data_IF_128874942985
#
_entry.id   IF_128874942985
#
_cell.length_a   1.000
_cell.length_b   1.000
_cell.length_c   1.000
_cell.angle_alpha   90.00
_cell.angle_beta   90.00
_cell.angle_gamma   90.00
#
_symmetry.space_group_name_H-M   'P 1'
#
loop_
_entity.id
_entity.type
_entity.pdbx_description
1 polymer ?
#
# COMPACT_ATOMS: atom_id res chain seq x y z
N UNK A 1 -10.83 -22.77 36.69
CA UNK A 1 -11.97 -23.88 35.85
C UNK A 1 -12.90 -23.09 35.57
N UNK A 2 -13.87 -23.19 34.13
CA UNK A 2 -15.08 -22.79 34.10
C UNK A 2 -15.61 -23.63 33.85
N UNK A 3 -16.91 -23.98 34.60
CA UNK A 3 -18.06 -25.14 33.79
C UNK A 3 -18.84 -24.39 32.86
N UNK A 4 -18.84 -24.79 31.85
CA UNK A 4 -19.47 -24.47 30.76
C UNK A 4 -20.73 -25.88 30.35
N UNK A 5 -21.69 -25.26 29.33
CA UNK A 5 -23.12 -26.20 29.25
C UNK A 5 -22.71 -25.91 27.64
N UNK A 6 -22.35 -27.25 26.94
CA UNK A 6 -22.79 -27.42 25.49
C UNK A 6 -24.36 -26.65 24.97
N UNK A 7 -24.36 -25.75 24.00
CA UNK A 7 -25.67 -25.43 23.57
C UNK A 7 -26.13 -26.26 22.24
N UNK A 8 -27.45 -26.43 22.06
CA UNK A 8 -28.19 -27.52 21.62
C UNK A 8 -27.41 -27.30 20.26
N UNK A 9 -27.09 -26.34 19.97
CA UNK A 9 -26.79 -26.05 18.21
C UNK A 9 -25.16 -26.07 17.59
N UNK A 10 -24.18 -26.42 18.53
CA UNK A 10 -22.85 -26.64 18.76
C UNK A 10 -22.66 -28.07 18.30
N UNK A 11 -22.11 -28.84 16.99
CA UNK A 11 -21.32 -29.60 17.31
C UNK A 11 -20.26 -30.33 18.18
N UNK A 12 -20.23 -31.35 19.03
CA UNK A 12 -18.72 -31.54 19.45
C UNK A 12 -17.30 -31.65 18.33
N UNK A 13 -16.25 -30.83 18.91
CA UNK A 13 -15.47 -30.22 18.17
C UNK A 13 -15.32 -28.93 17.67
N UNK A 14 -16.43 -28.37 17.52
CA UNK A 14 -16.68 -26.95 17.12
C UNK A 14 -16.67 -25.96 18.28
N UNK A 15 -15.57 -24.54 18.07
CA UNK A 15 -15.27 -23.42 18.67
C UNK A 15 -17.01 -23.12 19.31
N UNK A 16 -16.71 -22.58 20.76
CA UNK A 16 -17.46 -21.65 21.10
C UNK A 16 -16.93 -20.27 22.06
N UNK A 17 -17.40 -19.18 22.41
CA UNK A 17 -17.32 -18.36 22.96
C UNK A 17 -17.68 -18.56 24.77
N UNK A 18 -16.89 -18.51 25.85
CA UNK A 18 -17.36 -18.67 26.91
C UNK A 18 -16.98 -17.34 27.59
N UNK A 19 -18.24 -16.59 28.31
CA UNK A 19 -17.58 -15.67 29.37
C UNK A 19 -17.84 -16.30 31.02
N UNK A 20 -16.18 -15.41 31.40
CA UNK A 20 -16.09 -15.91 33.10
C UNK A 20 -16.92 -14.92 33.71
N UNK A 21 -16.73 -15.07 35.34
CA UNK A 21 -17.62 -14.25 36.07
C UNK A 21 -17.14 -12.55 36.19
N UNK A 22 -16.06 -13.01 35.59
CA UNK A 22 -15.10 -11.54 35.26
C UNK A 22 -15.73 -10.60 34.29
N UNK A 23 -16.37 -11.64 33.30
CA UNK A 23 -16.56 -10.71 32.05
C UNK A 23 -15.94 -10.44 31.00
N UNK A 24 -14.73 -11.63 31.58
CA UNK A 24 -13.60 -12.02 30.21
C UNK A 24 -14.21 -12.82 28.80
N UNK A 25 -14.01 -13.11 27.85
CA UNK A 25 -14.74 -13.73 26.95
C UNK A 25 -12.90 -14.58 26.23
N UNK A 26 -13.32 -15.83 26.14
CA UNK A 26 -12.27 -17.06 25.86
C UNK A 26 -13.20 -17.44 24.52
N UNK A 27 -12.37 -18.52 23.74
CA UNK A 27 -12.87 -19.49 22.84
C UNK A 27 -12.39 -20.73 23.77
N UNK A 28 -13.31 -21.96 23.84
CA UNK A 28 -13.40 -23.15 24.36
C UNK A 28 -13.68 -24.59 23.12
N UNK A 29 -12.84 -25.01 23.05
CA UNK A 29 -13.77 -26.47 21.86
C UNK A 29 -14.52 -27.31 22.82
N UNK A 30 -15.55 -27.63 22.32
CA UNK A 30 -16.56 -28.59 23.01
C UNK A 30 -16.25 -30.12 22.83
N UNK A 31 -15.40 -30.75 23.75
CA UNK A 31 -15.02 -31.81 23.87
C UNK A 31 -15.97 -33.10 22.27
N UNK A 32 -15.25 -33.83 22.46
CA UNK A 32 -15.93 -35.50 21.72
C UNK A 32 -16.59 -35.99 22.98
N UNK A 33 -17.52 -36.96 22.58
CA UNK A 33 -18.86 -37.02 23.54
C UNK A 33 -19.35 -36.11 24.86
N UNK A 34 -19.33 -34.68 25.07
CA UNK A 34 -20.37 -34.14 25.56
C UNK A 34 -21.89 -34.01 24.67
N UNK A 35 -22.77 -34.64 25.47
CA UNK A 35 -24.00 -34.91 24.48
C UNK A 35 -24.45 -33.39 24.87
N UNK A 36 -25.64 -33.01 24.02
CA UNK A 36 -26.88 -31.58 23.84
C UNK A 36 -26.81 -31.43 25.45
N UNK A 37 -26.52 -30.04 25.98
CA UNK A 37 -26.60 -29.65 27.57
C UNK A 37 -25.91 -30.18 28.07
N UNK A 38 -25.04 -30.97 28.16
CA UNK A 38 -23.81 -31.58 28.83
C UNK A 38 -22.96 -30.57 29.06
N UNK A 39 -22.34 -30.91 29.91
CA UNK A 39 -21.42 -30.15 30.90
C UNK A 39 -19.77 -30.47 30.07
N UNK A 40 -19.07 -29.54 30.07
CA UNK A 40 -17.67 -29.39 30.50
C UNK A 40 -16.80 -28.58 31.52
N UNK A 41 -15.84 -28.78 31.49
CA UNK A 41 -14.81 -27.93 31.77
C UNK A 41 -13.80 -27.10 30.99
N UNK A 42 -13.29 -25.73 31.23
CA UNK A 42 -12.45 -25.15 30.33
C UNK A 42 -11.61 -24.50 31.61
N UNK A 43 -9.81 -24.69 31.22
CA UNK A 43 -9.27 -24.05 32.23
C UNK A 43 -8.72 -22.79 31.44
N UNK A 44 -8.95 -21.73 32.31
CA UNK A 44 -8.70 -20.35 32.50
C UNK A 44 -6.72 -20.64 32.88
N UNK A 45 -5.91 -19.70 31.60
CA UNK A 45 -4.91 -19.92 32.21
C UNK A 45 -4.85 -18.56 33.79
N UNK A 46 -4.20 -18.78 34.06
CA UNK A 46 -4.16 -17.83 35.39
C UNK A 46 -3.62 -16.63 34.94
N UNK A 47 -3.70 -15.74 35.30
CA UNK A 47 -3.11 -14.15 34.77
C UNK A 47 -1.62 -14.15 35.00
N UNK A 48 -1.04 -13.56 34.27
CA UNK A 48 0.69 -13.76 34.87
C UNK A 48 0.46 -12.72 36.34
N UNK A 49 1.72 -13.30 37.06
CA UNK A 49 1.89 -12.70 38.16
C UNK A 49 2.34 -10.60 37.58
N UNK A 50 1.38 -10.20 38.09
CA UNK A 50 1.58 -8.84 38.22
C UNK A 50 3.52 -8.58 38.91
N UNK A 51 4.06 -8.01 37.44
CA UNK A 51 5.50 -7.90 37.68
C UNK A 51 5.78 -6.71 38.66
N UNK A 52 6.69 -6.76 39.68
CA UNK A 52 7.50 -5.81 40.40
C UNK A 52 7.76 -4.66 39.80
N UNK A 53 7.27 -3.76 40.34
CA UNK A 53 7.57 -2.53 39.90
C UNK A 53 9.19 -2.33 39.53
N UNK A 54 10.10 -1.64 38.33
CA UNK A 54 10.98 -1.75 38.19
C UNK A 54 11.88 -1.01 38.88
N UNK A 55 12.50 -1.57 39.47
CA UNK A 55 13.79 -0.90 40.60
C UNK A 55 13.66 1.06 40.17
N UNK A 56 13.67 1.96 40.93
CA UNK A 56 14.35 3.53 40.43
C UNK A 56 15.54 3.41 39.30
N UNK A 57 15.36 3.77 38.17
CA UNK A 57 16.97 3.98 37.44
C UNK A 57 17.75 4.62 37.82
N UNK A 58 19.23 4.00 38.65
CA UNK A 58 20.46 5.06 39.10
C UNK A 58 19.91 6.49 37.92
N UNK A 59 20.45 7.54 38.57
CA UNK A 59 21.00 8.60 38.10
C UNK A 59 22.59 8.85 37.39
N UNK A 60 22.78 8.95 36.43
CA UNK A 60 23.88 8.66 35.82
C UNK A 60 24.67 9.91 35.82
N UNK A 61 26.06 9.67 36.39
CA UNK A 61 27.26 10.34 36.87
C UNK A 61 27.43 11.20 35.42
N UNK A 62 28.12 12.10 35.71
CA UNK A 62 28.66 13.60 34.78
C UNK A 62 29.82 12.64 33.87
N UNK A 63 29.60 11.79 32.94
CA UNK A 63 30.71 11.47 32.15
C UNK A 63 31.70 12.85 31.63
N UNK A 64 33.42 12.29 31.82
CA UNK A 64 34.72 13.48 31.33
C UNK A 64 34.09 13.69 30.08
N UNK A 65 34.25 15.58 30.03
CA UNK A 65 34.42 15.64 28.26
C UNK A 65 35.57 15.85 27.77
N UNK A 66 35.47 15.25 26.16
CA UNK A 66 36.66 14.70 25.60
C UNK A 66 37.23 15.92 25.08
N UNK A 67 38.29 16.50 25.66
CA UNK A 67 39.05 17.53 24.57
C UNK A 67 39.39 16.87 22.79
N UNK A 68 38.32 17.14 22.13
CA UNK A 68 38.82 17.28 20.88
C UNK A 68 37.55 17.37 19.91
N UNK A 69 36.70 18.21 19.89
CA UNK A 69 35.11 17.91 19.18
C UNK A 69 35.52 18.08 17.43
N UNK A 70 34.77 17.07 16.96
CA UNK A 70 34.92 17.49 15.48
C UNK A 70 34.40 18.98 14.99
N UNK A 71 34.16 19.34 13.60
CA UNK A 71 33.32 20.18 13.35
C UNK A 71 31.44 20.36 13.94
N UNK A 72 31.39 21.21 15.01
CA UNK A 72 30.03 21.39 15.01
C UNK A 72 28.98 21.06 13.76
N UNK A 73 28.48 19.98 13.81
CA UNK A 73 26.98 19.72 12.86
C UNK A 73 26.14 20.60 13.43
N UNK A 74 25.42 21.38 12.76
CA UNK A 74 23.87 22.31 12.88
C UNK A 74 22.95 21.50 12.40
N UNK A 75 22.29 21.25 13.37
CA UNK A 75 20.89 20.29 13.61
C UNK A 75 20.07 21.66 13.00
N UNK A 76 20.00 22.79 12.49
CA UNK A 76 19.03 23.24 12.44
C UNK A 76 18.95 23.45 10.83
N UNK A 77 20.25 23.30 10.24
CA UNK A 77 20.44 23.07 8.82
C UNK A 77 19.97 21.84 7.78
N UNK A 78 20.24 20.64 8.66
CA UNK A 78 20.24 19.08 8.50
C UNK A 78 18.37 19.00 8.30
N UNK A 79 17.51 19.65 9.64
CA UNK A 79 16.13 19.13 9.31
C UNK A 79 15.74 19.97 8.39
N UNK A 80 15.95 21.63 7.92
CA UNK A 80 15.06 22.55 6.98
C UNK A 80 15.46 21.53 5.63
N UNK A 81 17.04 20.87 5.30
CA UNK A 81 16.88 20.03 4.15
C UNK A 81 16.17 18.62 4.08
N UNK A 82 15.81 18.09 5.68
CA UNK A 82 15.39 16.78 5.43
C UNK A 82 13.77 17.29 5.41
N UNK A 83 13.48 18.31 5.43
CA UNK A 83 11.89 18.74 5.72
C UNK A 83 11.88 18.95 4.12
N UNK A 84 11.90 20.27 3.50
CA UNK A 84 12.15 20.07 1.98
C UNK A 84 12.54 18.94 1.08
N UNK A 85 12.97 17.98 1.52
CA UNK A 85 12.98 16.84 0.42
C UNK A 85 11.85 15.92 0.96
N UNK A 86 11.64 15.50 2.37
CA UNK A 86 9.93 14.66 2.47
C UNK A 86 9.43 15.00 1.72
N UNK A 87 8.99 16.44 1.76
CA UNK A 87 8.31 17.73 0.86
C UNK A 87 7.90 17.49 -0.78
N UNK A 88 9.45 17.17 -0.96
CA UNK A 88 9.89 17.40 -2.87
C UNK A 88 9.42 15.88 -3.06
N UNK A 89 9.51 14.67 -2.28
CA UNK A 89 8.47 12.99 -2.56
C UNK A 89 7.09 13.22 -2.33
N UNK A 90 6.76 14.17 -1.28
CA UNK A 90 5.22 13.91 -0.68
C UNK A 90 4.43 14.67 -2.10
N UNK A 91 5.44 15.65 -2.91
CA UNK A 91 4.50 16.30 -3.84
C UNK A 91 4.84 15.74 -5.32
N UNK A 92 5.61 14.93 -5.14
CA UNK A 92 6.34 14.03 -6.58
C UNK A 92 5.47 13.10 -6.96
N UNK A 93 5.30 12.36 -5.58
CA UNK A 93 3.80 11.50 -5.33
C UNK A 93 2.77 11.79 -5.62
N UNK A 94 2.16 13.49 -4.74
CA UNK A 94 0.83 13.70 -5.41
C UNK A 94 0.77 14.12 -6.62
N UNK A 95 2.07 14.84 -7.64
CA UNK A 95 1.94 15.51 -8.68
C UNK A 95 2.09 14.38 -10.21
N UNK A 96 2.03 13.48 -9.43
CA UNK A 96 2.10 12.39 -10.63
C UNK A 96 0.52 11.37 -10.88
N UNK A 97 -0.25 12.27 -9.85
CA UNK A 97 -1.79 12.39 -9.68
C UNK A 97 -2.55 12.98 -10.69
N UNK A 98 -1.95 14.52 -11.29
CA UNK A 98 -2.88 15.43 -11.68
C UNK A 98 -2.43 16.53 -13.10
N UNK A 99 -1.52 15.66 -13.86
CA UNK A 99 -0.97 16.44 -14.93
C UNK A 99 -0.95 15.31 -16.48
N UNK A 100 -1.96 15.94 -17.53
CA UNK A 100 -1.58 15.27 -19.00
C UNK A 100 -1.23 16.77 -19.88
N UNK A 101 -0.60 16.19 -20.90
CA UNK A 101 -0.73 16.52 -22.17
C UNK A 101 1.11 16.89 -23.04
N UNK A 102 1.48 16.11 -24.14
CA UNK A 102 2.00 16.26 -25.03
C UNK A 102 3.43 15.94 -25.55
N UNK A 103 3.73 14.31 -25.42
CA UNK A 103 4.61 14.29 -27.06
C UNK A 103 6.00 15.08 -27.15
N UNK A 104 7.39 14.06 -27.27
CA UNK A 104 7.63 13.01 -28.45
C UNK A 104 9.21 13.05 -28.84
N UNK A 105 9.84 11.88 -29.04
CA UNK A 105 10.87 11.19 -28.81
C UNK A 105 11.17 10.64 -30.53
N UNK A 106 12.65 10.24 -30.88
CA UNK A 106 13.25 9.07 -30.89
C UNK A 106 14.54 8.77 -30.51
N UNK A 107 14.51 6.89 -30.58
CA UNK A 107 15.63 6.40 -29.85
C UNK A 107 16.64 5.55 -30.42
N UNK A 108 17.67 4.86 -29.65
CA UNK A 108 18.81 3.99 -29.97
C UNK A 108 18.95 2.93 -28.93
N UNK A 109 18.97 1.29 -29.60
CA UNK A 109 19.69 0.28 -28.73
C UNK A 109 20.64 -0.12 -28.98
N UNK A 110 21.34 -0.64 -27.89
CA UNK A 110 22.53 -1.86 -27.74
C UNK A 110 22.16 -2.89 -26.43
N UNK A 111 22.80 -3.87 -26.95
CA UNK A 111 22.70 -5.29 -26.26
C UNK A 111 23.89 -5.75 -25.60
N UNK A 112 23.79 -6.51 -23.92
CA UNK A 112 24.67 -7.20 -23.51
C UNK A 112 24.66 -8.15 -22.53
N UNK A 113 24.90 -9.44 -22.20
CA UNK A 113 25.29 -10.32 -20.86
C UNK A 113 24.39 -10.37 -20.14
N UNK A 114 24.21 -11.97 -19.86
CA UNK A 114 23.32 -12.80 -18.36
C UNK A 114 24.20 -12.54 -16.96
N UNK A 115 23.30 -11.74 -16.47
CA UNK A 115 22.88 -12.22 -14.65
C UNK A 115 21.60 -12.81 -14.51
N UNK A 116 20.85 -13.86 -13.62
CA UNK A 116 19.86 -13.74 -13.32
C UNK A 116 19.02 -12.99 -13.39
N UNK A 117 18.89 -11.75 -14.28
CA UNK A 117 17.86 -10.65 -14.49
C UNK A 117 16.24 -11.42 -14.54
N UNK A 118 15.66 -10.81 -13.55
CA UNK A 118 14.16 -11.40 -13.61
C UNK A 118 13.58 -10.57 -15.52
N UNK A 119 13.02 -11.85 -15.80
CA UNK A 119 12.14 -11.31 -17.00
C UNK A 119 11.47 -10.29 -17.00
N UNK A 120 11.35 -9.09 -17.76
CA UNK A 120 10.41 -8.46 -17.60
C UNK A 120 8.95 -8.51 -17.48
N UNK A 121 8.42 -9.33 -17.54
CA UNK A 121 7.40 -10.42 -16.84
C UNK A 121 7.46 -10.35 -15.62
N UNK A 122 8.80 -11.06 -14.62
CA UNK A 122 8.86 -11.27 -13.51
C UNK A 122 9.11 -9.82 -12.58
N UNK A 123 9.58 -9.02 -13.44
CA UNK A 123 9.86 -7.65 -12.87
C UNK A 123 8.45 -6.88 -13.11
N UNK A 124 7.41 -7.31 -13.63
CA UNK A 124 6.16 -6.50 -13.74
C UNK A 124 5.35 -7.47 -12.94
N UNK A 125 5.70 -8.48 -12.52
CA UNK A 125 5.02 -9.61 -11.23
C UNK A 125 5.35 -8.24 -9.56
N UNK A 126 6.68 -8.18 -9.58
CA UNK A 126 6.83 -7.70 -8.51
C UNK A 126 6.45 -6.70 -8.15
N UNK A 127 5.76 -5.65 -8.93
CA UNK A 127 5.43 -4.67 -9.09
C UNK A 127 3.82 -4.74 -9.14
N UNK A 128 3.36 -5.47 -8.86
CA UNK A 128 1.36 -5.76 -9.19
C UNK A 128 0.90 -6.48 -7.92
N UNK A 129 -0.26 -5.76 -7.05
CA UNK A 129 -1.06 -6.86 -6.02
C UNK A 129 -1.25 -7.96 -7.13
N UNK A 130 -0.73 -9.32 -6.30
CA UNK A 130 -1.47 -10.12 -6.85
C UNK A 130 -2.86 -11.07 -6.25
N UNK A 131 -3.21 -9.85 -6.09
CA UNK A 131 -4.86 -9.93 -5.67
C UNK A 131 -5.94 -9.09 -6.28
N UNK A 132 -5.56 -7.75 -6.65
CA UNK A 132 -6.43 -6.68 -7.61
C UNK A 132 -5.65 -6.52 -8.91
N UNK A 133 -4.34 -6.92 -9.13
CA UNK A 133 -3.21 -6.68 -10.15
C UNK A 133 -3.02 -5.31 -11.01
N UNK A 134 -3.62 -4.37 -9.78
CA UNK A 134 -3.01 -3.14 -9.98
C UNK A 134 -1.93 -3.10 -9.02
N UNK A 135 -0.75 -1.69 -9.58
CA UNK A 135 0.31 -1.47 -9.29
C UNK A 135 0.27 -1.41 -7.73
N UNK A 136 1.45 -2.29 -7.05
CA UNK A 136 1.29 -2.13 -5.90
C UNK A 136 1.91 -0.62 -5.31
N UNK A 137 2.45 0.74 -5.83
CA UNK A 137 2.85 1.93 -5.30
C UNK A 137 1.40 2.89 -5.85
N UNK A 138 0.18 1.93 -6.68
CA UNK A 138 -0.91 3.24 -6.62
C UNK A 138 -1.53 3.64 -5.03
N UNK A 139 -1.45 2.46 -4.64
CA UNK A 139 -2.18 2.17 -2.96
C UNK A 139 -0.55 2.40 -1.86
N UNK A 140 -1.48 2.51 -0.86
CA UNK A 140 -0.58 2.00 0.35
C UNK A 140 -0.25 0.71 0.22
N UNK A 141 0.52 -0.38 0.65
CA UNK A 141 0.53 -1.83 0.33
C UNK A 141 1.18 -1.89 2.46
N UNK A 142 0.76 -3.35 2.81
CA UNK A 142 0.97 -4.05 3.50
C UNK A 142 1.70 -4.88 3.60
N UNK A 143 2.42 -5.74 4.76
CA UNK A 143 3.06 -6.54 5.03
C UNK A 143 2.39 -7.59 5.87
N UNK A 144 2.92 -8.62 6.01
CA UNK A 144 2.19 -10.31 6.94
C UNK A 144 3.35 -10.07 8.05
N UNK A 145 2.93 -9.76 9.05
CA UNK A 145 3.08 -10.36 10.48
C UNK A 145 2.59 -11.44 11.35
N UNK A 146 3.75 -12.44 12.30
CA UNK A 146 3.17 -13.76 12.52
C UNK A 146 2.75 -13.10 14.06
N UNK A 147 2.53 -13.51 14.96
CA UNK A 147 2.05 -13.84 16.18
C UNK A 147 3.22 -12.71 17.36
N UNK A 148 4.53 -12.66 16.79
CA UNK A 148 5.73 -11.95 17.22
C UNK A 148 6.02 -10.81 16.81
N UNK A 149 4.69 -10.39 16.32
CA UNK A 149 5.10 -9.28 15.30
C UNK A 149 6.41 -8.39 13.91
N UNK A 150 6.52 -10.36 13.63
CA UNK A 150 8.28 -10.34 13.04
C UNK A 150 7.53 -10.30 11.44
N UNK A 151 8.11 -10.50 10.28
CA UNK A 151 7.77 -10.43 8.98
C UNK A 151 7.23 -11.94 8.82
N UNK A 152 6.99 -12.18 7.53
CA UNK A 152 6.39 -14.27 7.30
C UNK A 152 6.97 -13.79 5.95
N UNK A 153 7.18 -12.91 5.29
CA UNK A 153 7.21 -13.30 3.65
C UNK A 153 7.49 -11.94 3.43
N UNK A 154 8.70 -12.06 1.90
CA UNK A 154 8.95 -10.81 1.42
C UNK A 154 7.42 -9.95 0.65
N UNK A 155 6.24 -10.87 0.40
CA UNK A 155 5.58 -10.49 -0.78
C UNK A 155 4.92 -9.12 0.18
N UNK A 156 4.20 -8.79 -0.93
CA UNK A 156 3.43 -7.27 -0.16
C UNK A 156 2.20 -7.17 -1.61
N UNK A 157 1.11 -6.82 -0.24
CA UNK A 157 -0.18 -6.56 -1.92
C UNK A 157 -0.89 -4.48 -0.95
N UNK A 158 -1.48 -4.50 -1.45
CA UNK A 158 -2.04 -3.11 -1.35
C UNK A 158 -2.62 -3.62 0.04
N UNK A 159 -2.98 -2.74 1.32
CA UNK A 159 -3.57 -2.46 2.62
C UNK A 159 -5.12 -3.30 2.14
N UNK A 160 -6.04 -2.73 1.62
CA UNK A 160 -6.80 -3.07 1.37
C UNK A 160 -7.01 -4.40 1.26
N UNK A 161 -6.37 -5.44 0.25
CA UNK A 161 -6.06 -6.07 -0.52
C UNK A 161 -6.12 -7.53 1.07
N UNK A 162 -4.99 -6.79 1.27
CA UNK A 162 -4.42 -7.72 2.37
C UNK A 162 -4.99 -7.96 3.40
N UNK A 163 -5.98 -7.25 4.03
CA UNK A 163 -7.38 -6.99 4.62
C UNK A 163 -8.39 -8.29 4.58
N UNK A 164 -8.43 -8.03 3.59
CA UNK A 164 -9.59 -9.12 2.49
C UNK A 164 -9.78 -10.28 2.44
N UNK A 165 -8.10 -10.51 2.77
CA UNK A 165 -7.88 -12.08 2.14
C UNK A 165 -8.64 -13.25 3.03
N UNK A 166 -9.24 -14.17 2.37
CA UNK A 166 -10.30 -15.27 3.18
C UNK A 166 -9.45 -15.96 4.30
N UNK A 167 -8.38 -16.09 3.65
CA UNK A 167 -7.49 -16.84 5.03
C UNK A 167 -6.24 -15.95 5.48
N UNK A 168 -5.45 -16.48 6.54
CA UNK A 168 -4.36 -15.84 7.28
C UNK A 168 -3.30 -16.51 6.70
N UNK A 169 -2.94 -16.60 5.55
CA UNK A 169 -1.89 -16.77 4.87
C UNK A 169 -1.56 -16.75 3.56
N UNK A 170 -0.84 -16.24 3.32
CA UNK A 170 0.06 -15.17 2.13
C UNK A 170 -0.39 -16.06 0.65
N UNK A 171 -0.47 -15.18 -0.29
CA UNK A 171 -1.83 -16.59 -1.75
C UNK A 171 -0.44 -16.42 -2.21
N UNK A 172 0.96 -16.14 -2.68
CA UNK A 172 1.99 -16.36 -3.25
C UNK A 172 2.73 -17.35 -2.64
N UNK A 173 3.59 -17.16 -1.51
CA UNK A 173 3.98 -18.75 -0.64
C UNK A 173 3.03 -19.06 0.09
N UNK A 174 1.86 -19.03 0.85
CA UNK A 174 1.48 -19.86 1.90
C UNK A 174 1.74 -19.62 3.15
N UNK A 175 3.04 -18.77 3.48
CA UNK A 175 3.09 -18.71 4.57
C UNK A 175 1.59 -18.07 5.74
N UNK A 176 2.08 -18.55 6.43
CA UNK A 176 0.98 -18.23 7.98
C UNK A 176 1.30 -16.51 8.16
N UNK A 177 0.43 -16.40 8.35
CA UNK A 177 0.43 -14.79 9.26
C UNK A 177 -0.70 -14.93 10.87
N UNK A 178 -0.24 -13.96 11.58
CA UNK A 178 -1.18 -13.32 12.55
C UNK A 178 -2.14 -11.85 11.94
N UNK A 179 -1.43 -11.20 11.26
CA UNK A 179 -1.67 -9.85 11.23
C UNK A 179 -0.80 -9.75 10.18
N UNK A 180 -1.97 -8.18 9.09
CA UNK A 180 -1.35 -7.96 8.17
C UNK A 180 -0.97 -5.80 9.01
N UNK A 181 -0.15 -5.59 8.47
CA UNK A 181 0.08 -4.17 8.92
C UNK A 181 0.11 -3.32 7.15
N UNK A 182 0.31 -2.00 7.50
CA UNK A 182 0.88 -0.64 6.55
C UNK A 182 2.06 -0.95 6.72
N UNK A 183 2.67 -1.09 5.43
CA UNK A 183 4.26 -1.13 4.99
C UNK A 183 4.63 0.66 5.24
N UNK A 184 5.57 0.82 6.31
CA UNK A 184 5.91 1.93 6.69
C UNK A 184 6.33 2.91 5.22
N UNK A 185 6.18 3.63 5.59
CA UNK A 185 6.82 4.97 4.15
C UNK A 185 8.42 5.29 4.74
N UNK A 186 9.22 5.28 3.76
CA UNK A 186 10.67 5.38 3.73
C UNK A 186 10.97 7.03 4.00
N UNK A 187 10.03 7.76 3.41
CA UNK A 187 9.86 9.43 3.43
C UNK A 187 9.88 10.15 5.53
N UNK A 188 8.80 9.13 5.96
CA UNK A 188 8.25 9.37 7.36
C UNK A 188 8.49 9.02 8.34
N UNK A 189 9.33 7.42 8.18
CA UNK A 189 9.55 6.58 9.08
C UNK A 189 10.32 5.36 8.62
N UNK A 190 12.16 6.47 8.14
CA UNK A 190 12.87 5.17 7.76
C UNK A 190 13.10 4.18 8.62
N UNK A 191 13.40 4.57 10.03
CA UNK A 191 13.50 2.83 10.72
C UNK A 191 12.55 2.17 10.99
N UNK A 192 11.47 1.95 11.21
CA UNK A 192 10.16 1.45 11.00
C UNK A 192 10.56 1.00 9.28
N UNK A 193 10.68 1.45 8.53
CA UNK A 193 10.75 0.80 7.37
C UNK A 193 11.79 -0.03 6.81
N UNK A 194 12.85 0.03 7.87
CA UNK A 194 13.87 -0.68 7.90
C UNK A 194 13.70 -2.08 8.25
N UNK A 195 12.90 -1.97 9.59
CA UNK A 195 12.63 -3.23 9.96
C UNK A 195 11.62 -4.08 9.31
N UNK A 196 11.32 -3.01 8.50
CA UNK A 196 9.53 -3.60 7.54
C UNK A 196 10.49 -4.66 6.31
N UNK A 197 11.16 -3.91 5.64
CA UNK A 197 11.51 -4.55 4.80
C UNK A 197 13.24 -5.63 5.10
N UNK A 198 13.96 -5.63 6.40
CA UNK A 198 14.75 -6.64 7.15
C UNK A 198 13.70 -8.02 7.13
N UNK A 199 12.85 -8.90 6.47
CA UNK A 199 12.26 -9.97 6.76
C UNK A 199 12.96 -11.07 7.59
N UNK A 200 14.35 -11.19 7.50
CA UNK A 200 15.18 -12.25 8.15
C UNK A 200 15.71 -11.30 9.48
N UNK A 201 15.90 -9.92 9.88
CA UNK A 201 15.69 -9.63 11.09
C UNK A 201 17.43 -9.59 12.02
N UNK A 202 17.88 -9.87 10.57
CA UNK A 202 19.72 -9.61 10.61
C UNK A 202 20.12 -8.24 10.53
N UNK A 203 19.29 -7.29 10.53
CA UNK A 203 20.23 -6.07 10.95
C UNK A 203 20.05 -5.50 9.60
N UNK A 204 20.08 -6.16 8.57
CA UNK A 204 20.88 -5.72 7.45
C UNK A 204 19.84 -5.94 6.46
N UNK A 205 20.31 -5.11 5.07
CA UNK A 205 19.03 -5.23 4.03
C UNK A 205 20.09 -5.55 2.11
N UNK A 206 19.55 -6.85 2.12
CA UNK A 206 19.95 -7.27 0.76
C UNK A 206 19.87 -6.19 -0.39
N UNK A 207 20.30 -6.31 -1.53
CA UNK A 207 19.70 -5.64 -2.66
C UNK A 207 18.31 -5.70 -3.21
N UNK A 208 17.97 -6.95 -3.41
CA UNK A 208 16.85 -7.30 -3.50
C UNK A 208 15.54 -6.91 -2.55
N UNK A 209 15.93 -6.93 -1.45
CA UNK A 209 15.17 -6.89 -0.64
C UNK A 209 14.55 -5.16 -0.42
N UNK A 210 15.92 -4.00 -1.13
CA UNK A 210 15.47 -2.67 -1.34
C UNK A 210 14.93 -2.45 -2.66
N UNK A 211 15.40 -3.13 -3.36
CA UNK A 211 14.71 -3.07 -4.87
C UNK A 211 13.16 -3.75 -4.70
N UNK A 212 12.83 -4.54 -4.27
CA UNK A 212 11.38 -5.10 -4.02
C UNK A 212 10.57 -3.79 -3.52
N UNK A 213 10.85 -3.18 -2.24
CA UNK A 213 10.26 -2.57 -1.42
C UNK A 213 10.26 -1.19 -2.22
N UNK A 214 11.00 -0.69 -2.93
CA UNK A 214 11.08 0.50 -3.67
C UNK A 214 10.10 0.70 -4.36
N UNK A 215 10.39 -0.51 -5.52
CA UNK A 215 9.31 -0.32 -6.52
C UNK A 215 7.64 -0.77 -6.35
N UNK A 216 7.78 -0.88 -4.95
CA UNK A 216 6.03 -1.30 -4.26
C UNK A 216 5.70 0.01 -3.80
N UNK A 217 6.33 1.21 -3.72
CA UNK A 217 5.99 2.53 -2.56
C UNK A 217 6.09 3.32 -3.73
N UNK A 218 6.95 3.05 -5.16
CA UNK A 218 7.00 4.06 -6.04
C UNK A 218 6.87 3.96 -7.08
N UNK A 219 6.45 4.46 -7.73
CA UNK A 219 6.04 3.67 -9.68
C UNK A 219 7.72 4.73 -10.62
N UNK A 220 8.65 3.58 -10.34
CA UNK A 220 9.85 3.81 -10.68
C UNK A 220 9.73 2.81 -11.95
N UNK A 221 10.45 3.55 -12.75
CA UNK A 221 10.85 2.53 -14.14
C UNK A 221 12.16 1.35 -13.88
N UNK A 222 11.39 0.23 -13.46
CA UNK A 222 12.57 -0.71 -13.24
C UNK A 222 14.01 -0.86 -14.19
N UNK A 223 13.97 -0.69 -15.40
CA UNK A 223 15.10 -0.77 -15.99
C UNK A 223 16.49 0.26 -15.34
N UNK A 224 15.36 1.59 -15.16
CA UNK A 224 16.45 2.42 -15.13
C UNK A 224 16.71 2.72 -13.53
N UNK A 225 15.95 2.09 -12.75
CA UNK A 225 16.16 1.83 -11.48
C UNK A 225 17.40 0.77 -11.24
N UNK A 226 17.24 -0.24 -11.36
CA UNK A 226 18.29 -1.45 -11.43
C UNK A 226 19.46 -0.56 -11.77
N UNK A 227 19.35 -0.60 -13.34
CA UNK A 227 20.58 0.39 -13.89
C UNK A 227 21.68 1.09 -12.62
N UNK A 228 20.91 2.00 -12.28
CA UNK A 228 21.05 2.88 -11.30
C UNK A 228 21.60 2.48 -9.99
N UNK A 229 20.78 1.76 -9.28
CA UNK A 229 20.96 0.54 -8.14
C UNK A 229 22.37 -0.38 -8.35
N UNK A 230 22.77 -0.57 -9.37
CA UNK A 230 23.80 -1.47 -10.06
C UNK A 230 25.38 -0.79 -9.84
N UNK A 231 25.01 0.89 -10.51
CA UNK A 231 25.90 1.66 -9.96
C UNK A 231 26.67 1.96 -9.10
N UNK A 232 25.43 2.16 -7.95
CA UNK A 232 25.88 3.28 -7.27
C UNK A 232 25.51 2.13 -5.47
N UNK A 233 25.07 0.88 -5.53
CA UNK A 233 25.55 -0.12 -4.57
C UNK A 233 26.80 -0.35 -3.90
N UNK A 234 27.86 -0.34 -4.34
CA UNK A 234 29.12 -0.23 -3.53
C UNK A 234 29.27 0.58 -3.00
N UNK A 235 28.74 1.80 -3.10
CA UNK A 235 28.51 3.15 -2.54
C UNK A 235 28.12 2.81 -0.97
N UNK A 236 26.72 1.88 -1.01
CA UNK A 236 26.39 1.86 0.30
C UNK A 236 26.90 0.68 1.31
N UNK A 237 27.39 -0.49 0.11
CA UNK A 237 27.77 -1.61 0.55
C UNK A 237 29.01 -1.06 0.77
N UNK A 238 29.87 -0.96 1.58
CA UNK A 238 31.49 -0.46 1.91
C UNK A 238 32.13 -1.40 2.07
N UNK A 239 31.92 -2.54 2.87
CA UNK A 239 32.60 -4.08 2.68
C UNK A 239 32.61 -4.95 1.94
N UNK A 240 31.65 -4.61 0.45
CA UNK A 240 31.69 -5.79 -0.17
C UNK A 240 30.75 -6.95 0.16
N UNK A 241 29.99 -6.93 1.36
CA UNK A 241 29.68 -8.24 1.50
C UNK A 241 27.87 -7.94 0.94
N UNK A 242 27.28 -7.99 -0.07
CA UNK A 242 26.12 -7.69 -0.81
C UNK A 242 24.91 -7.26 0.20
N UNK A 243 25.52 -6.36 1.58
CA UNK A 243 24.24 -6.14 2.19
C UNK A 243 24.63 -4.77 2.70
N UNK A 244 23.67 -3.88 3.23
CA UNK A 244 23.34 -2.37 3.19
C UNK A 244 23.38 -2.47 5.13
N UNK A 245 24.02 -2.43 5.98
CA UNK A 245 23.80 -2.29 7.43
C UNK A 245 22.65 -1.03 8.12
N UNK A 246 22.27 -0.90 8.79
CA UNK A 246 21.74 0.17 9.60
C UNK A 246 22.41 1.48 9.63
N UNK A 247 23.49 0.87 10.08
CA UNK A 247 24.54 2.16 10.40
C UNK A 247 25.00 2.54 8.95
N UNK A 248 25.14 1.63 7.56
CA UNK A 248 25.44 2.39 5.81
C UNK A 248 23.77 2.73 5.71
N UNK A 249 22.70 2.76 5.95
CA UNK A 249 21.58 2.85 5.35
C UNK A 249 21.44 4.18 5.98
N UNK A 250 21.47 4.36 7.45
CA UNK A 250 21.05 5.92 7.92
C UNK A 250 22.18 7.12 8.08
N UNK A 251 23.82 6.44 7.07
CA UNK A 251 24.69 7.50 7.59
C UNK A 251 23.97 8.47 6.61
N UNK A 252 25.21 9.59 6.36
CA UNK A 252 24.70 10.73 5.87
C UNK A 252 24.74 10.84 4.40
N UNK A 253 25.44 10.27 3.81
CA UNK A 253 25.04 9.50 2.57
C UNK A 253 24.84 8.13 2.00
N UNK A 254 24.11 7.56 3.24
CA UNK A 254 23.60 6.52 2.97
C UNK A 254 22.08 6.19 2.08
N UNK A 255 21.74 5.18 2.08
CA UNK A 255 20.16 5.16 1.23
C UNK A 255 19.14 5.63 1.48
N UNK A 256 18.99 5.92 2.84
CA UNK A 256 17.58 7.00 3.05
C UNK A 256 17.92 8.56 2.14
N UNK A 257 19.27 9.16 2.42
CA UNK A 257 19.62 10.23 1.69
C UNK A 257 19.44 10.04 0.16
N UNK A 258 20.37 8.98 -0.27
CA UNK A 258 19.88 9.01 -1.54
C UNK A 258 18.92 8.54 -2.33
N UNK A 259 17.82 8.00 -1.57
CA UNK A 259 16.40 7.99 -1.93
C UNK A 259 15.84 9.05 -1.77
N UNK A 260 16.02 9.91 -1.30
CA UNK A 260 15.22 10.53 -0.89
C UNK A 260 15.36 12.34 -2.09
N UNK A 261 16.95 12.07 -2.21
CA UNK A 261 17.10 13.32 -3.56
C UNK A 261 17.21 12.73 -4.71
N UNK A 262 16.91 11.05 -5.08
CA UNK A 262 17.57 10.69 -6.85
C UNK A 262 16.02 10.09 -6.55
N UNK A 263 14.74 9.87 -6.02
CA UNK A 263 13.74 9.28 -6.33
C UNK A 263 12.92 9.63 -7.80
N UNK A 264 13.19 11.56 -7.12
CA UNK A 264 12.30 12.14 -8.55
C UNK A 264 12.67 11.89 -9.79
N UNK A 265 14.03 11.68 -10.12
CA UNK A 265 14.83 11.47 -11.52
C UNK A 265 14.42 9.90 -12.06
N UNK A 266 14.01 9.40 -11.14
CA UNK A 266 14.07 7.81 -11.19
C UNK A 266 12.54 7.40 -11.36
N UNK A 267 11.35 7.99 -11.09
CA UNK A 267 9.87 7.86 -11.14
C UNK A 267 9.87 7.79 -12.75
N UNK A 268 8.99 6.98 -13.14
CA UNK A 268 8.58 6.83 -14.40
C UNK A 268 8.13 7.96 -14.79
N UNK A 269 8.41 8.61 -15.95
CA UNK A 269 7.36 9.68 -16.39
C UNK A 269 6.25 9.70 -16.17
N UNK A 270 4.99 10.63 -16.56
CA UNK A 270 3.78 10.35 -16.55
C UNK A 270 3.92 9.67 -18.08
N UNK A 271 4.21 10.05 -19.29
CA UNK A 271 4.30 10.08 -20.42
C UNK A 271 4.50 7.58 -20.78
N UNK A 272 4.96 7.69 -19.63
CA UNK A 272 5.47 6.04 -19.53
C UNK A 272 4.53 4.98 -19.49
N UNK A 273 3.92 5.79 -18.45
CA UNK A 273 3.20 5.24 -17.60
C UNK A 273 1.79 5.24 -18.72
N UNK A 274 1.67 5.94 -19.33
CA UNK A 274 0.50 6.48 -20.78
C UNK A 274 1.03 5.81 -21.83
N UNK A 275 2.53 5.44 -22.33
CA UNK A 275 2.82 4.77 -23.29
C UNK A 275 1.89 3.32 -23.76
N UNK A 276 1.33 2.72 -22.83
CA UNK A 276 1.13 0.96 -22.66
C UNK A 276 0.15 1.67 -23.59
N UNK A 277 0.26 0.88 -25.14
CA UNK A 277 -0.80 0.55 -25.93
C UNK A 277 -2.20 0.21 -25.48
N UNK A 278 -3.49 0.53 -25.96
CA UNK A 278 -4.50 0.77 -24.90
C UNK A 278 -4.86 -1.00 -25.22
N UNK A 279 -5.20 -1.58 -23.80
CA UNK A 279 -5.62 -2.72 -24.01
C UNK A 279 -6.74 -3.19 -24.95
N UNK A 280 -6.44 -4.09 -26.06
CA UNK A 280 -7.03 -4.44 -27.06
C UNK A 280 -8.43 -5.06 -26.45
N UNK A 281 -9.70 -4.67 -27.23
CA UNK A 281 -11.00 -5.13 -26.97
C UNK A 281 -11.16 -6.77 -27.04
N UNK A 282 -11.12 -7.35 -26.02
CA UNK A 282 -11.42 -8.96 -26.78
C UNK A 282 -12.38 -9.49 -27.16
N UNK A 283 -13.51 -8.46 -27.18
CA UNK A 283 -14.50 -8.43 -28.22
C UNK A 283 -14.62 -8.03 -29.63
N UNK A 284 -13.36 -7.41 -30.13
CA UNK A 284 -13.22 -7.22 -31.23
C UNK A 284 -12.33 -7.84 -32.01
N UNK A 285 -11.12 -8.29 -31.07
CA UNK A 285 -9.96 -8.46 -31.38
C UNK A 285 -9.15 -9.20 -29.96
N UNK A 286 -9.55 -10.68 -30.54
CA UNK A 286 -9.39 -11.54 -29.33
C UNK A 286 -7.45 -12.03 -29.43
N UNK A 287 -7.05 -11.84 -31.24
CA UNK A 287 -5.41 -12.42 -31.81
C UNK A 287 -4.95 -11.36 -30.73
N UNK A 288 -5.19 -9.44 -30.93
CA UNK A 288 -4.61 -8.97 -30.49
C UNK A 288 -4.15 -8.80 -28.93
N UNK A 289 -5.72 -8.87 -28.43
CA UNK A 289 -5.72 -9.44 -26.69
C UNK A 289 -4.63 -10.45 -26.14
N UNK A 290 -4.74 -11.49 -26.96
CA UNK A 290 -4.05 -12.50 -26.56
C UNK A 290 -2.70 -12.41 -26.96
N UNK A 291 -2.29 -12.07 -27.47
CA UNK A 291 -0.61 -11.51 -27.86
C UNK A 291 -0.15 -10.11 -26.98
N UNK A 292 -1.08 -9.26 -26.45
CA UNK A 292 -1.07 -7.99 -25.73
C UNK A 292 -0.41 -9.05 -24.47
N UNK A 293 -1.63 -9.72 -23.69
CA UNK A 293 -0.71 -10.31 -21.92
C UNK A 293 -0.20 -11.22 -22.43
N UNK A 294 0.48 -11.66 -23.35
CA UNK A 294 1.29 -13.11 -23.73
C UNK A 294 2.69 -12.39 -23.70
N UNK A 295 3.23 -11.63 -22.92
CA UNK A 295 4.04 -10.93 -22.70
C UNK A 295 5.51 -11.84 -22.49
N UNK A 296 5.62 -12.92 -22.35
CA UNK A 296 6.70 -14.04 -22.32
C UNK A 296 6.37 -14.56 -23.97
N UNK A 297 6.02 -13.96 -24.77
CA UNK A 297 5.63 -14.42 -26.28
C UNK A 297 6.16 -15.89 -26.05
N UNK A 298 5.72 -16.78 -25.25
CA UNK A 298 5.72 -18.38 -25.35
C UNK A 298 4.32 -18.80 -26.12
N UNK A 299 2.92 -17.97 -26.48
CA UNK A 299 2.14 -18.54 -27.08
C UNK A 299 0.96 -19.21 -26.00
N UNK A 300 1.16 -19.14 -25.32
CA UNK A 300 0.21 -19.54 -23.58
C UNK A 300 0.09 -18.44 -22.61
N UNK A 301 -1.51 -18.47 -22.53
CA UNK A 301 -1.85 -17.96 -21.15
C UNK A 301 -1.99 -18.90 -19.63
N UNK A 302 -1.69 -18.64 -18.70
CA UNK A 302 -1.95 -19.18 -17.89
C UNK A 302 -3.04 -18.71 -16.82
N UNK A 303 -3.79 -19.27 -16.28
CA UNK A 303 -5.04 -19.36 -16.11
C UNK A 303 -4.85 -17.69 -15.08
N UNK A 304 -4.17 -17.50 -14.00
CA UNK A 304 -4.03 -15.96 -13.18
C UNK A 304 -3.11 -15.17 -14.58
N UNK A 305 -2.68 -15.17 -15.92
CA UNK A 305 -2.95 -14.69 -17.15
C UNK A 305 -3.92 -14.05 -17.59
N UNK A 306 -4.63 -14.81 -17.87
CA UNK A 306 -6.18 -14.71 -18.06
C UNK A 306 -6.90 -13.73 -17.32
N UNK A 307 -7.11 -14.40 -15.77
CA UNK A 307 -7.74 -13.28 -14.94
C UNK A 307 -6.98 -11.83 -14.59
N UNK A 308 -5.61 -11.64 -14.57
CA UNK A 308 -4.94 -10.64 -14.19
C UNK A 308 -5.48 -9.91 -15.90
N UNK A 309 -5.41 -10.43 -17.13
CA UNK A 309 -5.64 -9.91 -18.16
C UNK A 309 -6.88 -9.19 -18.19
N UNK A 310 -8.05 -9.93 -18.22
CA UNK A 310 -9.63 -9.44 -17.99
C UNK A 310 -10.09 -8.27 -16.93
N UNK A 311 -9.13 -8.82 -15.60
CA UNK A 311 -9.36 -7.36 -14.80
C UNK A 311 -8.78 -6.02 -15.44
N UNK A 312 -7.49 -6.07 -15.56
CA UNK A 312 -6.79 -5.00 -16.38
C UNK A 312 -8.01 -4.28 -17.89
N UNK A 313 -8.49 -5.36 -18.49
CA UNK A 313 -9.20 -4.81 -19.79
C UNK A 313 -10.68 -4.24 -19.78
N UNK A 314 -10.99 -4.31 -17.81
CA UNK A 314 -12.10 -4.05 -17.71
C UNK A 314 -11.91 -3.39 -16.10
N UNK A 315 -10.77 -3.07 -16.11
CA UNK A 315 -10.40 -1.79 -14.77
C UNK A 315 -11.08 -2.13 -13.27
N UNK A 316 -11.26 -3.65 -13.34
CA UNK A 316 -11.39 -4.20 -11.85
C UNK A 316 -11.21 -3.95 -10.97
N UNK A 317 -9.86 -3.69 -10.52
CA UNK A 317 -8.98 -3.95 -9.33
C UNK A 317 -9.47 -3.03 -8.28
N UNK A 318 -10.36 -2.02 -8.60
CA UNK A 318 -10.46 -1.24 -7.68
C UNK A 318 -11.60 -2.18 -6.71
N UNK A 319 -12.34 -2.90 -7.38
CA UNK A 319 -13.84 -3.74 -6.45
C UNK A 319 -13.41 -5.11 -6.55
N UNK A 320 -12.89 -5.80 -5.08
CA UNK A 320 -12.43 -6.84 -4.97
C UNK A 320 -13.15 -7.92 -5.15
N UNK A 321 -14.96 -7.13 -4.62
CA UNK A 321 -16.22 -8.46 -5.03
C UNK A 321 -15.94 -9.14 -6.55
N UNK A 322 -15.90 -7.80 -7.55
CA UNK A 322 -15.64 -8.09 -8.71
C UNK A 322 -13.97 -8.48 -9.66
N UNK A 323 -13.19 -8.71 -9.20
CA UNK A 323 -11.82 -9.59 -8.82
C UNK A 323 -12.24 -11.05 -8.42
N UNK A 324 -12.99 -11.24 -7.34
CA UNK A 324 -13.09 -12.74 -7.37
C UNK A 324 -14.02 -13.37 -8.06
N UNK A 325 -15.53 -12.51 -8.30
CA UNK A 325 -16.43 -13.21 -9.45
C UNK A 325 -15.62 -13.31 -10.69
N UNK A 326 -14.63 -12.66 -11.37
CA UNK A 326 -13.71 -12.90 -12.34
C UNK A 326 -12.94 -14.22 -12.77
N UNK A 327 -12.45 -14.12 -11.05
CA UNK A 327 -11.47 -15.48 -11.01
C UNK A 327 -12.82 -16.11 -11.07
N UNK A 328 -13.66 -16.70 -10.03
CA UNK A 328 -14.25 -17.82 -10.19
C UNK A 328 -14.72 -18.22 -11.70
N UNK A 329 -15.38 -17.25 -12.42
CA UNK A 329 -15.64 -17.42 -13.85
C UNK A 329 -14.92 -17.86 -14.73
N UNK A 330 -13.50 -17.52 -14.62
CA UNK A 330 -12.67 -18.14 -15.35
C UNK A 330 -11.98 -19.93 -14.55
N UNK A 331 -12.24 -19.50 -13.67
CA UNK A 331 -12.33 -21.44 -12.96
C UNK A 331 -13.21 -22.39 -13.22
N UNK A 332 -14.11 -21.61 -13.51
CA UNK A 332 -15.43 -22.59 -13.52
C UNK A 332 -15.45 -22.92 -15.14
N UNK A 333 -14.96 -22.41 -16.05
CA UNK A 333 -14.82 -22.56 -17.82
C UNK A 333 -13.51 -23.07 -18.07
N UNK A 334 -12.40 -23.06 -17.42
CA UNK A 334 -11.16 -23.17 -17.63
C UNK A 334 -10.85 -24.69 -17.85
N UNK A 335 -11.22 -25.66 -17.29
CA UNK A 335 -11.22 -27.29 -17.46
C UNK A 335 -12.23 -27.90 -18.76
N UNK A 336 -12.34 -26.83 -19.38
CA UNK A 336 -13.36 -27.52 -20.54
C UNK A 336 -12.54 -26.96 -21.91
N UNK A 337 -11.43 -25.67 -22.06
CA UNK A 337 -10.69 -25.52 -22.80
C UNK A 337 -9.17 -25.86 -22.48
N UNK A 338 -8.97 -25.68 -21.93
CA UNK A 338 -7.18 -25.06 -21.16
C UNK A 338 -7.08 -26.77 -20.87
N UNK A 339 -4.95 -26.66 -21.11
CA UNK A 339 -4.77 -27.84 -20.29
C UNK A 339 -4.55 -27.50 -18.44
N UNK A 340 -4.48 -28.22 -17.76
CA UNK A 340 -4.05 -27.72 -16.71
C UNK A 340 -3.44 -26.49 -15.69
N UNK A 341 -2.22 -26.09 -16.34
CA UNK A 341 -1.73 -24.74 -16.36
C UNK A 341 -1.87 -23.69 -17.09
N UNK A 342 -1.94 -24.17 -18.61
CA UNK A 342 -2.34 -23.17 -19.52
C UNK A 342 -3.31 -23.11 -20.96
N UNK A 343 -3.89 -21.99 -21.53
CA UNK A 343 -4.83 -22.12 -22.80
C UNK A 343 -3.33 -21.42 -24.14
N UNK A 344 -3.43 -22.61 -24.80
CA UNK A 344 -2.92 -21.69 -25.89
C UNK A 344 -3.75 -21.53 -26.93
N UNK A 345 -2.99 -20.56 -27.82
CA UNK A 345 -3.64 -19.50 -28.50
C UNK A 345 -4.89 -20.22 -29.54
N UNK A 346 -4.51 -21.40 -30.52
CA UNK A 346 -5.31 -21.80 -30.74
C UNK A 346 -6.53 -22.34 -30.04
N UNK A 347 -6.40 -22.78 -28.53
CA UNK A 347 -7.46 -23.03 -27.89
C UNK A 347 -8.18 -22.05 -27.53
N UNK A 348 -8.00 -20.93 -27.07
CA UNK A 348 -8.21 -19.60 -27.07
C UNK A 348 -9.37 -19.11 -28.54
N UNK A 349 -8.92 -19.18 -29.28
CA UNK A 349 -9.29 -18.24 -30.72
C UNK A 349 -10.21 -19.11 -31.37
N UNK A 350 -10.25 -20.64 -30.84
CA UNK A 350 -11.49 -21.68 -31.70
C UNK A 350 -12.73 -21.70 -31.43
N UNK A 351 -13.56 -21.53 -32.51
CA UNK A 351 -15.13 -21.44 -32.30
C UNK A 351 -15.76 -21.91 -31.01
N UNK A 352 -15.88 -21.47 -30.50
CA UNK A 352 -16.71 -22.02 -29.45
C UNK A 352 -15.77 -22.23 -28.23
N UNK A 353 -14.88 -21.33 -28.17
CA UNK A 353 -13.85 -21.76 -27.53
C UNK A 353 -13.94 -20.84 -25.76
N UNK A 354 -12.65 -20.97 -25.27
CA UNK A 354 -12.29 -20.00 -24.05
C UNK A 354 -12.76 -18.60 -24.15
N UNK A 355 -12.27 -17.97 -25.08
CA UNK A 355 -12.70 -16.20 -25.92
C UNK A 355 -13.81 -16.29 -25.60
N UNK A 356 -14.75 -17.27 -26.50
CA UNK A 356 -16.58 -16.92 -26.82
C UNK A 356 -16.82 -17.38 -25.41
N UNK A 357 -16.51 -18.33 -24.84
CA UNK A 357 -16.98 -18.67 -23.32
C UNK A 357 -16.95 -17.46 -22.52
N UNK A 358 -16.10 -17.10 -22.35
CA UNK A 358 -15.89 -15.94 -21.13
C UNK A 358 -16.50 -14.88 -21.58
N UNK A 359 -16.47 -14.20 -23.30
CA UNK A 359 -16.90 -13.11 -24.02
C UNK A 359 -19.14 -13.06 -23.58
N UNK A 360 -19.36 -14.39 -24.08
CA UNK A 360 -20.71 -15.11 -23.59
C UNK A 360 -21.24 -14.39 -22.15
N UNK A 361 -20.33 -15.01 -20.83
CA UNK A 361 -20.66 -15.09 -19.48
C UNK A 361 -20.23 -13.62 -18.79
N UNK A 362 -19.35 -12.68 -19.91
CA UNK A 362 -19.21 -11.22 -19.36
C UNK A 362 -20.95 -10.66 -18.86
N UNK A 363 -21.42 -10.96 -18.34
CA UNK A 363 -22.97 -9.84 -18.67
C UNK A 363 -22.57 -8.29 -18.38
N UNK A 364 -23.82 -8.05 -19.90
CA UNK A 364 -23.44 -6.50 -20.03
C UNK A 364 -24.00 -5.31 -19.05
N UNK A 365 -24.03 -5.93 -17.95
CA UNK A 365 -24.32 -5.08 -16.56
C UNK A 365 -22.96 -4.74 -16.04
N UNK A 366 -22.06 -6.02 -16.33
CA UNK A 366 -20.32 -5.73 -15.51
C UNK A 366 -20.18 -4.65 -16.62
N UNK A 367 -20.19 -4.64 -17.83
CA UNK A 367 -19.78 -3.73 -19.02
C UNK A 367 -20.01 -2.42 -18.80
N UNK A 368 -21.31 -2.07 -18.38
CA UNK A 368 -21.87 -0.90 -18.48
C UNK A 368 -20.30 0.00 -17.27
N UNK A 369 -19.89 -0.70 -16.16
CA UNK A 369 -19.14 -0.14 -15.24
C UNK A 369 -17.59 -0.13 -15.90
N UNK A 370 -17.34 -0.43 -16.70
CA UNK A 370 -16.19 -1.19 -17.43
C UNK A 370 -16.02 0.64 -18.24
N UNK A 371 -14.37 0.74 -18.03
CA UNK A 371 -13.89 2.01 -18.60
C UNK A 371 -14.50 1.77 -19.53
N UNK A 372 -15.46 2.89 -20.16
CA UNK A 372 -16.20 3.32 -21.44
C UNK A 372 -14.67 4.20 -21.62
N UNK A 373 -14.25 3.71 -22.94
CA UNK A 373 -13.44 4.30 -24.45
C UNK A 373 -13.18 6.15 -23.46
N UNK A 374 -12.28 6.19 -23.19
CA UNK A 374 -11.76 7.86 -22.94
C UNK A 374 -12.04 8.82 -24.46
N UNK A 375 -13.32 8.71 -24.93
CA UNK A 375 -13.95 9.48 -25.34
C UNK A 375 -15.11 10.21 -24.40
N UNK A 376 -14.41 11.16 -24.09
CA UNK A 376 -14.90 12.40 -23.36
C UNK A 376 -16.31 11.96 -22.87
N UNK A 377 -15.69 11.06 -21.39
CA UNK A 377 -16.76 11.39 -20.31
C UNK A 377 -15.60 12.55 -19.42
N UNK A 378 -17.21 13.80 -19.81
CA UNK A 378 -16.97 15.17 -18.80
C UNK A 378 -16.23 14.07 -17.58
N UNK A 379 -15.60 15.03 -16.72
CA UNK A 379 -14.72 14.44 -15.32
C UNK A 379 -15.78 14.19 -14.44
N UNK A 380 -15.81 12.82 -13.96
CA UNK A 380 -16.66 12.88 -13.11
C UNK A 380 -16.98 14.12 -11.93
N UNK A 381 -18.17 14.30 -12.30
CA UNK A 381 -19.13 15.89 -12.11
C UNK A 381 -18.47 15.69 -10.60
N UNK A 382 -17.20 16.72 -10.79
CA UNK A 382 -16.87 16.67 -9.03
C UNK A 382 -18.19 17.64 -8.49
N UNK A 383 -18.15 16.62 -7.09
CA UNK A 383 -19.05 17.21 -6.94
C UNK A 383 -19.73 18.61 -6.43
N UNK A 384 -20.07 19.38 -7.36
CA UNK A 384 -20.41 20.34 -7.02
C UNK A 384 -20.34 21.33 -5.55
N UNK A 385 -19.98 21.23 -4.89
CA UNK A 385 -20.46 21.52 -3.47
C UNK A 385 -21.05 23.33 -3.44
N UNK A 386 -21.75 23.47 -2.81
CA UNK A 386 -22.73 24.34 -2.40
C UNK A 386 -21.23 25.80 -2.88
N UNK A 387 -21.30 26.95 -3.58
CA UNK A 387 -20.43 28.13 -3.65
C UNK A 387 -20.06 28.41 -1.97
N UNK A 388 -20.42 27.82 -0.40
CA UNK A 388 -20.57 27.93 0.34
C UNK A 388 -20.46 27.09 1.11
N UNK A 389 -19.66 25.80 0.58
CA UNK A 389 -18.87 24.42 1.08
C UNK A 389 -17.58 24.33 0.40
N UNK A 390 -16.88 24.32 1.15
CA UNK A 390 -15.54 24.24 0.65
C UNK A 390 -14.86 23.11 2.15
N UNK A 391 -13.42 22.14 1.54
CA UNK A 391 -12.89 21.48 2.07
C UNK A 391 -11.60 22.16 3.38
N UNK A 392 -11.35 22.19 4.31
CA UNK A 392 -10.73 22.85 4.67
C UNK A 392 -9.01 22.70 4.21
N UNK A 393 -8.45 23.42 3.61
CA UNK A 393 -6.84 23.08 3.33
C UNK A 393 -6.20 22.21 4.13
N UNK A 394 -5.93 22.17 5.56
CA UNK A 394 -5.11 21.76 6.56
C UNK A 394 -5.52 20.34 6.48
N UNK A 395 -7.34 20.20 6.71
CA UNK A 395 -7.13 18.57 6.95
C UNK A 395 -8.88 17.90 6.15
N UNK A 396 -9.10 18.49 5.34
CA UNK A 396 -10.11 18.46 4.49
C UNK A 396 -11.51 18.19 4.75
N UNK A 397 -11.84 18.35 6.33
CA UNK A 397 -12.89 18.38 6.56
C UNK A 397 -13.84 20.01 5.98
N UNK A 398 -15.01 19.39 5.64
CA UNK A 398 -16.10 20.39 5.06
C UNK A 398 -16.45 21.29 5.87
N UNK A 399 -16.28 22.50 5.13
CA UNK A 399 -17.36 23.78 5.92
C UNK A 399 -17.54 24.56 5.45
N UNK A 400 -19.08 24.59 6.03
CA UNK A 400 -20.35 25.93 5.50
C UNK A 400 -19.88 26.92 6.19
N UNK A 401 -19.94 28.05 4.98
CA UNK A 401 -19.93 29.66 5.47
C UNK A 401 -21.10 30.29 5.86
N UNK A 402 -21.54 30.20 6.49
CA UNK A 402 -22.66 30.75 7.08
C UNK A 402 -22.54 32.25 7.21
N UNK A 403 -21.10 33.04 7.33
CA UNK A 403 -21.27 34.57 7.40
C UNK A 403 -20.74 35.21 6.32
N UNK A 404 -21.00 36.86 6.19
CA UNK A 404 -20.17 37.51 5.16
C UNK A 404 -18.89 37.37 5.11
N UNK A 405 -17.79 37.41 6.13
CA UNK A 405 -16.94 37.18 6.38
C UNK A 405 -15.63 36.24 5.78
N UNK A 406 -14.68 36.59 4.74
CA UNK A 406 -14.36 35.63 3.99
C UNK A 406 -12.89 34.42 5.39
N UNK A 407 -12.97 35.34 6.44
CA UNK A 407 -12.29 34.60 7.20
C UNK A 407 -13.02 33.35 8.05
N UNK A 408 -12.70 32.16 7.60
CA UNK A 408 -12.75 31.36 8.56
C UNK A 408 -12.02 30.35 9.16
N UNK A 409 -12.59 29.70 10.34
CA UNK A 409 -11.61 28.75 11.39
C UNK A 409 -12.31 27.51 11.58
N UNK A 410 -11.39 26.56 10.57
CA UNK A 410 -11.84 24.93 10.85
C UNK A 410 -12.49 24.75 11.75
N UNK A 411 -13.81 24.57 12.21
CA UNK A 411 -14.37 23.93 13.36
C UNK A 411 -14.94 24.71 14.24
N UNK A 412 -15.23 25.72 13.69
CA UNK A 412 -16.00 27.17 14.74
C UNK A 412 -16.50 28.17 13.96
N UNK A 413 -17.18 29.47 14.23
CA UNK A 413 -17.16 30.83 13.76
C UNK A 413 -15.93 31.68 13.81
N UNK A 414 -16.02 32.63 12.95
CA UNK A 414 -14.68 33.34 12.47
C UNK A 414 -14.50 34.30 13.91
N UNK A 415 -13.23 34.65 13.88
CA UNK A 415 -12.42 35.10 14.83
C UNK A 415 -13.20 36.70 15.15
N UNK A 416 -13.69 37.20 14.39
CA UNK A 416 -14.63 38.17 14.46
C UNK A 416 -15.96 38.17 15.07
N UNK A 417 -16.64 37.04 14.79
CA UNK A 417 -17.54 36.48 15.37
C UNK A 417 -17.67 35.53 17.00
N UNK A 418 -16.03 36.11 17.59
CA UNK A 418 -15.81 35.25 18.54
C UNK A 418 -15.11 34.09 18.92
N UNK A 419 -15.41 33.39 17.20
CA UNK A 419 -14.28 32.36 17.14
C UNK A 419 -13.21 31.52 17.94
N UNK A 420 -12.81 30.89 18.59
CA UNK A 420 -11.35 30.83 19.41
C UNK A 420 -10.94 29.25 18.52
N UNK A 421 -9.37 29.43 18.37
CA UNK A 421 -8.39 28.28 18.05
C UNK A 421 -9.04 26.65 19.26
N UNK A 422 -9.51 27.06 20.39
CA UNK A 422 -9.66 26.35 21.51
C UNK A 422 -11.09 25.47 21.44
N UNK A 423 -11.84 26.43 20.74
CA UNK A 423 -13.13 26.34 20.64
C UNK A 423 -13.18 25.22 19.17
N UNK A 424 -12.62 25.91 17.98
CA UNK A 424 -12.68 25.04 16.99
C UNK A 424 -12.20 23.65 17.44
N UNK A 425 -10.78 23.69 18.20
CA UNK A 425 -10.92 22.32 17.96
C UNK A 425 -11.79 21.27 19.27
N UNK A 426 -12.56 22.02 20.14
CA UNK A 426 -13.34 21.40 20.74
C UNK A 426 -14.36 21.13 20.05
N UNK A 427 -14.98 21.67 19.14
CA UNK A 427 -15.59 21.00 18.09
C UNK A 427 -15.61 20.41 17.30
N UNK A 428 -14.23 19.65 17.45
CA UNK A 428 -13.80 18.50 16.35
C UNK A 428 -13.23 19.18 15.31
N UNK A 429 -12.98 20.58 14.88
CA UNK A 429 -12.27 20.64 13.74
C UNK A 429 -11.06 20.85 14.36
N UNK A 430 -9.88 21.32 13.10
CA UNK A 430 -8.35 21.39 12.97
C UNK A 430 -7.95 22.86 13.42
N UNK A 431 -8.89 23.96 13.69
CA UNK A 431 -8.50 25.13 14.02
C UNK A 431 -7.60 26.28 13.22
N UNK A 432 -7.51 25.33 11.58
CA UNK A 432 -6.71 26.38 10.55
C UNK A 432 -8.08 27.67 9.99
N UNK A 433 -7.00 28.53 10.36
CA UNK A 433 -7.63 29.93 10.26
C UNK A 433 -7.56 30.29 8.43
N UNK A 434 -8.00 30.09 7.71
CA UNK A 434 -7.99 31.11 6.29
C UNK A 434 -8.93 31.20 5.55
N UNK A 435 -8.63 32.04 4.85
CA UNK A 435 -9.54 32.81 3.76
C UNK A 435 -10.40 32.20 3.20
N UNK A 436 -12.23 31.76 2.86
CA UNK A 436 -12.66 30.72 2.34
C UNK A 436 -12.64 30.96 0.76
N UNK A 437 -12.54 32.17 -0.01
CA UNK A 437 -12.64 32.33 -1.15
C UNK A 437 -11.56 31.99 -2.05
N UNK A 438 -9.98 32.14 -1.69
CA UNK A 438 -8.69 31.88 -1.90
C UNK A 438 -7.86 30.62 -1.37
N UNK A 439 -8.86 30.00 -0.18
CA UNK A 439 -7.97 29.09 0.83
C UNK A 439 -6.42 29.51 1.32
N UNK A 440 -6.47 30.24 1.09
CA UNK A 440 -5.35 30.97 1.84
C UNK A 440 -5.04 31.02 3.33
N UNK A 441 -3.25 30.93 3.91
CA UNK A 441 -3.71 30.48 4.96
C UNK A 441 -3.51 32.29 5.83
N UNK A 442 -4.76 32.40 6.58
CA UNK A 442 -4.76 33.90 7.80
C UNK A 442 -4.11 34.08 8.76
N UNK A 443 -3.81 32.54 9.80
CA UNK A 443 -3.56 32.42 10.89
C UNK A 443 -2.61 31.35 11.52
N UNK A 444 -3.78 30.42 12.17
CA UNK A 444 -3.01 29.07 12.93
C UNK A 444 -2.50 28.24 12.13
N UNK A 445 -1.50 28.10 11.58
CA UNK A 445 -0.78 26.32 11.17
C UNK A 445 -0.96 26.81 9.53
N UNK A 446 0.11 26.43 9.02
CA UNK A 446 0.62 26.70 7.42
C UNK A 446 1.08 25.62 7.16
N UNK A 447 1.25 25.51 5.97
CA UNK A 447 2.12 24.22 5.18
C UNK A 447 3.59 24.31 5.94
N UNK A 448 4.41 23.37 6.74
CA UNK A 448 5.39 23.18 6.81
C UNK A 448 5.12 23.45 8.54
N UNK A 449 4.31 24.10 9.22
CA UNK A 449 4.42 24.31 10.39
C UNK A 449 2.68 24.07 11.04
N UNK A 450 1.99 22.73 11.23
CA UNK A 450 0.97 22.73 11.74
C UNK A 450 0.92 23.23 12.84
N UNK A 451 -0.54 23.64 13.51
CA UNK A 451 -0.45 24.18 14.44
C UNK A 451 -1.01 23.05 15.70
N UNK A 452 -1.28 21.90 14.93
CA UNK A 452 -1.68 20.55 15.92
C UNK A 452 -1.83 19.17 14.90
N UNK A 453 -1.59 18.03 15.81
CA UNK A 453 -1.87 16.54 14.63
C UNK A 453 -3.07 16.86 13.88
N UNK A 454 -4.23 17.49 13.89
CA UNK A 454 -5.38 17.05 13.16
C UNK A 454 -5.24 18.30 11.66
N UNK A 455 -4.07 18.79 11.31
CA UNK A 455 -3.56 19.93 10.38
C UNK A 455 -3.11 18.93 9.39
N UNK A 456 -3.39 17.48 9.22
CA UNK A 456 -3.00 16.44 8.66
C UNK A 456 -2.39 17.01 6.76
N UNK A 457 -3.00 17.69 6.06
CA UNK A 457 -2.03 18.16 5.60
C UNK A 457 -1.01 19.40 5.37
N UNK A 458 -1.05 19.81 6.23
CA UNK A 458 0.47 20.51 6.81
C UNK A 458 1.73 19.51 7.27
N UNK A 459 1.72 18.69 7.24
CA UNK A 459 2.66 17.67 7.55
C UNK A 459 2.97 17.40 5.87
N UNK A 460 3.47 18.39 5.87
CA UNK A 460 4.28 17.86 4.48
C UNK A 460 5.44 18.13 4.42
#
# INVERSE_FOLDING_TARGET
MIRVQRPPNVAPGSSIIVQDPAGRRFRAHVPPGVEIGGVFYVKIAADPPIAPPPPPVPVPYPLPQPANAPPRYDPELSQQEDEELARALAESLAMSFNHRQHEQTPEVQVASVSSVVPSAAEARQLMECSVCFDDLSSEPCAIFLNAKSRRVCMHMFHERCARELPTKCCPLCRADFATSTRLPSLANDPEAWFRAVDYEGDGRLSKAQVMQVMLTQFPLDVGKFEARMEEIWPHFDTRGSGYVTKEDFFAPNGLVQFARKNLSSLLRGATDLDASQPTPDIRTDRLGWFEYFNEDGTGKLAQEEIVRALIKTYALGSDLAQVRAMRERVGAVWAVFASATCVTREEFLRPDGLADTIIAELDPAMLRNGPQSSQGHAPATRLELPQNIKPCPACNMLLEKVSADDAVLCGCQSRKEGGSYELALAAGGCGHEFNFSTLRPLGFGRPGSPANEKQVNFYG
#
